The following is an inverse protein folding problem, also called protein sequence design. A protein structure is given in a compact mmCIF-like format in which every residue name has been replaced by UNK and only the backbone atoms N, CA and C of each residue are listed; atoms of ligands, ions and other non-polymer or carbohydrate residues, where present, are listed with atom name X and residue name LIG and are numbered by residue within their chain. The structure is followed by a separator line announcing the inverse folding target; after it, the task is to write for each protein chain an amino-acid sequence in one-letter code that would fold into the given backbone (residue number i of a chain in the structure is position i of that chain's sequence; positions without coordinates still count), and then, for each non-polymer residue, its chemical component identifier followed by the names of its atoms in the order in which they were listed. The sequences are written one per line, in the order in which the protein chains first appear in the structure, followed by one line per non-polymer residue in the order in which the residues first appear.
data_IF_384521497668
#
_entry.id   IF_384521497668
#
_cell.length_a   1.000
_cell.length_b   1.000
_cell.length_c   1.000
_cell.angle_alpha   90.00
_cell.angle_beta   90.00
_cell.angle_gamma   90.00
#
_symmetry.space_group_name_H-M   'P 1'
#
loop_
_entity.id
_entity.type
_entity.pdbx_description
1 polymer ?
#
# COMPACT_ATOMS: atom_id res chain seq x y z
N UNK A 1 8.05 -4.99 -1.66
CA UNK A 1 8.29 -5.06 -0.31
C UNK A 1 9.10 -6.29 0.16
N UNK A 2 9.35 -6.15 2.01
CA UNK A 2 10.39 -7.38 2.61
C UNK A 2 8.98 -8.60 2.19
N UNK A 3 7.74 -8.43 2.51
CA UNK A 3 6.54 -9.21 2.92
C UNK A 3 6.76 -9.32 4.56
N UNK A 4 5.84 -9.65 5.38
CA UNK A 4 5.38 -9.76 6.44
C UNK A 4 5.36 -11.17 6.59
N UNK A 5 5.09 -12.65 6.20
CA UNK A 5 5.46 -13.95 6.29
C UNK A 5 6.87 -14.53 6.09
N UNK A 6 7.20 -14.43 7.53
CA UNK A 6 8.68 -15.09 7.58
C UNK A 6 8.72 -16.31 7.49
N UNK A 7 7.86 -17.18 7.27
CA UNK A 7 8.01 -18.82 6.39
C UNK A 7 8.78 -18.74 5.57
N UNK A 8 8.78 -17.98 4.49
CA UNK A 8 9.50 -18.28 3.49
C UNK A 8 10.95 -18.26 3.16
N UNK A 9 11.33 -17.88 4.64
CA UNK A 9 13.16 -18.10 4.99
C UNK A 9 13.68 -19.40 5.29
N UNK A 10 12.96 -19.95 5.68
CA UNK A 10 13.53 -21.46 6.03
C UNK A 10 13.50 -21.87 4.74
N UNK A 11 11.94 -21.60 4.56
CA UNK A 11 11.64 -22.48 2.60
C UNK A 11 12.69 -22.29 1.84
N UNK A 12 12.97 -21.41 1.96
CA UNK A 12 14.26 -20.84 0.68
C UNK A 12 15.23 -21.14 1.22
N UNK A 13 16.42 -21.45 2.42
CA UNK A 13 17.25 -21.21 3.15
C UNK A 13 18.29 -19.86 2.96
N UNK A 14 17.09 -18.81 3.53
CA UNK A 14 17.64 -17.52 3.64
C UNK A 14 17.55 -17.78 6.01
N UNK A 15 18.25 -16.84 6.30
CA UNK A 15 18.46 -16.44 7.55
C UNK A 15 17.13 -14.99 8.49
N UNK A 16 16.85 -14.88 9.00
CA UNK A 16 15.67 -13.93 9.30
C UNK A 16 17.09 -13.23 9.98
N UNK A 17 18.24 -13.00 10.48
CA UNK A 17 18.77 -12.18 10.84
C UNK A 17 19.16 -11.26 9.69
N UNK A 18 19.18 -11.94 8.23
CA UNK A 18 19.76 -11.21 7.66
C UNK A 18 18.22 -9.86 6.64
N UNK A 19 17.32 -10.14 7.33
CA UNK A 19 16.30 -9.55 6.47
C UNK A 19 16.17 -8.06 6.34
N UNK A 20 16.95 -7.78 6.99
CA UNK A 20 17.45 -5.92 6.59
C UNK A 20 18.12 -6.18 5.59
N UNK A 21 19.44 -6.66 5.19
CA UNK A 21 20.41 -6.61 4.59
C UNK A 21 20.19 -7.10 3.49
N UNK A 22 20.06 -8.66 3.10
CA UNK A 22 19.07 -8.89 2.34
C UNK A 22 17.82 -7.94 1.33
N UNK A 23 17.28 -7.81 1.81
CA UNK A 23 16.38 -6.64 0.89
C UNK A 23 16.84 -5.44 0.50
N UNK A 24 17.98 -5.16 1.18
CA UNK A 24 18.89 -3.98 0.96
C UNK A 24 19.96 -4.05 -0.75
N UNK A 25 20.38 -4.90 -0.05
CA UNK A 25 21.52 -5.40 -1.64
C UNK A 25 20.89 -5.96 -2.49
N UNK A 26 19.27 -7.08 -2.46
CA UNK A 26 18.81 -6.87 -3.39
C UNK A 26 17.59 -6.30 -4.01
N UNK A 27 17.51 -4.64 -3.49
CA UNK A 27 16.63 -3.76 -4.03
C UNK A 27 17.99 -2.97 -4.83
N UNK A 28 18.85 -2.73 -4.32
CA UNK A 28 20.15 -1.78 -5.16
C UNK A 28 20.51 -3.20 -6.62
N UNK A 29 20.51 -4.43 -6.16
CA UNK A 29 20.70 -5.16 -7.37
C UNK A 29 19.33 -5.14 -8.57
N UNK A 30 18.62 -4.81 -7.99
CA UNK A 30 17.39 -4.33 -8.90
C UNK A 30 17.32 -3.31 -9.62
N UNK A 31 17.48 -2.35 -9.15
CA UNK A 31 17.91 -1.11 -9.47
C UNK A 31 19.12 -0.56 -10.43
N UNK A 32 20.17 -1.53 -10.12
CA UNK A 32 20.99 -1.60 -11.09
C UNK A 32 20.32 -2.37 -12.49
N UNK A 33 20.24 -3.63 -12.07
CA UNK A 33 19.46 -3.94 -13.42
C UNK A 33 18.62 -3.38 -14.17
N UNK A 34 17.70 -2.56 -13.49
CA UNK A 34 16.76 -1.92 -14.19
C UNK A 34 17.81 -0.44 -15.23
N UNK A 35 18.52 -0.10 -14.50
CA UNK A 35 19.18 0.88 -15.17
C UNK A 35 20.09 0.37 -16.37
N UNK A 36 20.99 -0.63 -16.46
CA UNK A 36 21.91 -1.28 -17.68
C UNK A 36 21.33 -2.33 -18.08
N UNK A 37 21.19 -2.46 -19.67
CA UNK A 37 21.08 -4.13 -20.37
C UNK A 37 21.79 -5.24 -19.74
N UNK A 38 23.43 -4.84 -19.43
CA UNK A 38 24.38 -5.73 -18.79
C UNK A 38 24.83 -5.08 -17.66
N UNK A 39 24.65 -5.88 -16.50
CA UNK A 39 25.22 -5.80 -14.91
C UNK A 39 26.41 -6.71 -14.30
N UNK A 40 27.36 -5.71 -14.12
CA UNK A 40 28.34 -6.14 -13.14
C UNK A 40 27.78 -6.29 -11.47
N UNK A 41 27.99 -7.26 -10.72
CA UNK A 41 27.17 -6.74 -9.19
C UNK A 41 28.18 -7.82 -8.28
N UNK A 42 28.66 -7.36 -7.14
CA UNK A 42 29.25 -8.12 -5.89
C UNK A 42 28.45 -7.80 -4.81
N UNK A 43 28.20 -8.69 -4.30
CA UNK A 43 27.16 -8.53 -3.03
C UNK A 43 27.64 -9.80 -1.94
N UNK A 44 27.16 -9.65 -0.98
CA UNK A 44 27.10 -10.71 0.42
C UNK A 44 26.27 -11.76 0.35
N UNK A 45 24.91 -11.82 -0.17
CA UNK A 45 23.69 -12.59 -0.25
C UNK A 45 23.66 -12.88 -1.39
N UNK A 46 24.44 -12.87 -2.30
CA UNK A 46 24.72 -13.91 -3.03
C UNK A 46 25.97 -13.88 -4.72
N UNK A 47 26.17 -14.91 -5.29
CA UNK A 47 27.44 -14.79 -5.95
C UNK A 47 27.56 -13.56 -7.08
N UNK A 48 29.04 -13.23 -6.75
CA UNK A 48 28.82 -12.12 -8.34
C UNK A 48 28.17 -12.27 -9.51
N UNK A 49 28.37 -10.94 -9.98
CA UNK A 49 27.86 -11.27 -11.50
C UNK A 49 28.84 -10.45 -12.48
N UNK A 50 29.20 -10.96 -13.66
CA UNK A 50 30.12 -10.08 -14.17
C UNK A 50 29.58 -9.93 -15.84
N UNK A 51 29.39 -8.85 -16.04
CA UNK A 51 28.92 -8.28 -17.52
C UNK A 51 28.00 -9.51 -17.85
N UNK A 52 26.46 -9.56 -17.28
CA UNK A 52 25.54 -10.44 -17.95
C UNK A 52 24.45 -9.72 -18.25
N UNK A 53 24.00 -9.72 -19.25
CA UNK A 53 22.68 -9.59 -19.94
C UNK A 53 21.17 -9.46 -19.49
N UNK A 54 20.71 -8.81 -18.66
CA UNK A 54 18.79 -9.57 -18.13
C UNK A 54 17.87 -8.73 -19.27
N UNK A 55 17.24 -9.71 -19.60
CA UNK A 55 16.27 -10.32 -20.76
C UNK A 55 14.96 -10.75 -20.39
N UNK A 56 13.68 -10.27 -20.69
CA UNK A 56 13.49 -8.97 -21.64
C UNK A 56 13.53 -7.90 -20.90
N UNK A 57 13.91 -6.66 -21.92
CA UNK A 57 14.49 -5.44 -21.38
C UNK A 57 12.88 -4.72 -21.01
N UNK A 58 12.23 -3.90 -20.21
CA UNK A 58 11.39 -3.35 -20.22
C UNK A 58 10.96 -2.35 -21.34
N UNK A 59 9.64 -2.26 -21.74
CA UNK A 59 8.87 -1.03 -22.37
C UNK A 59 8.88 0.42 -21.65
N UNK A 60 8.72 0.44 -20.48
CA UNK A 60 8.97 1.42 -19.55
C UNK A 60 10.45 2.13 -19.32
N UNK A 61 11.01 3.13 -19.87
CA UNK A 61 12.25 3.33 -19.64
C UNK A 61 12.00 4.56 -18.14
N UNK A 62 12.05 4.78 -16.91
CA UNK A 62 12.63 3.45 -16.49
C UNK A 62 11.48 2.81 -16.45
N UNK A 63 11.97 0.88 -15.90
CA UNK A 63 10.94 0.59 -15.23
C UNK A 63 9.88 0.94 -13.79
N UNK A 64 8.84 1.80 -13.63
CA UNK A 64 8.72 1.96 -12.25
C UNK A 64 8.50 1.02 -11.30
N UNK A 65 9.31 1.39 -10.38
CA UNK A 65 9.36 0.41 -9.31
C UNK A 65 8.90 1.16 -7.84
N UNK A 66 8.20 1.03 -6.80
CA UNK A 66 7.63 0.99 -5.63
C UNK A 66 7.90 0.18 -4.50
N UNK A 67 8.31 1.05 -3.81
CA UNK A 67 8.60 0.39 -2.72
C UNK A 67 7.32 0.40 -1.46
N UNK A 68 6.99 -1.07 -1.26
CA UNK A 68 5.84 -0.95 -0.09
C UNK A 68 6.35 -1.32 1.14
N UNK A 69 5.53 -0.83 2.06
CA UNK A 69 6.04 -0.60 3.59
C UNK A 69 4.56 -0.83 4.53
N UNK A 70 4.82 -1.28 5.43
CA UNK A 70 3.66 -1.82 6.25
C UNK A 70 3.82 -0.88 7.81
N UNK A 71 4.25 0.62 7.47
CA UNK A 71 4.75 1.24 8.81
C UNK A 71 5.99 1.39 9.58
N UNK A 72 7.29 0.72 8.71
CA UNK A 72 8.90 0.92 9.90
C UNK A 72 8.95 2.09 9.19
N UNK A 73 9.29 3.03 9.96
CA UNK A 73 9.87 4.30 9.37
C UNK A 73 11.05 4.32 8.79
N UNK A 74 12.45 3.75 8.69
CA UNK A 74 13.54 3.38 8.36
C UNK A 74 13.25 3.18 7.08
N UNK A 75 11.95 2.21 6.53
CA UNK A 75 11.64 1.86 4.86
C UNK A 75 11.03 3.00 4.36
N UNK A 76 10.45 4.01 5.09
CA UNK A 76 9.77 5.04 4.55
C UNK A 76 10.81 5.92 4.07
N UNK A 77 11.66 5.91 5.19
CA UNK A 77 12.72 7.28 4.66
C UNK A 77 14.19 6.84 3.57
N UNK A 78 14.17 5.68 3.20
CA UNK A 78 14.95 4.80 2.55
C UNK A 78 13.92 4.86 1.46
N UNK A 79 13.05 4.78 0.78
CA UNK A 79 12.41 4.96 -0.67
C UNK A 79 12.47 6.20 -0.70
N UNK A 80 12.06 7.61 -0.07
CA UNK A 80 12.52 8.74 -0.60
C UNK A 80 14.05 9.12 -1.00
N UNK A 81 14.68 8.54 0.07
CA UNK A 81 16.33 8.71 0.22
C UNK A 81 16.59 8.11 -1.67
N UNK A 82 15.97 7.15 -2.03
CA UNK A 82 16.53 6.32 -3.52
C UNK A 82 15.73 7.08 -4.46
N UNK A 83 14.47 7.86 -4.16
CA UNK A 83 14.18 8.87 -5.32
C UNK A 83 12.82 7.81 -6.07
N UNK A 84 12.76 6.93 -4.89
CA UNK A 84 11.26 5.15 -5.19
C UNK A 84 10.12 5.79 -4.81
N UNK A 85 8.75 5.93 -5.97
CA UNK A 85 7.67 5.94 -5.13
C UNK A 85 7.39 4.99 -4.19
N UNK A 86 6.30 5.62 -2.64
CA UNK A 86 6.28 4.65 -2.14
C UNK A 86 4.88 4.40 -1.72
N UNK A 87 4.72 2.56 -1.58
CA UNK A 87 3.04 1.96 -1.25
C UNK A 87 3.34 1.93 0.66
N UNK A 88 2.48 2.32 1.04
CA UNK A 88 1.76 2.45 2.43
C UNK A 88 0.81 1.78 2.68
N UNK A 89 1.11 0.48 3.31
CA UNK A 89 -0.06 -0.51 3.56
C UNK A 89 -0.71 -0.06 4.92
N UNK A 90 -2.02 0.32 4.91
CA UNK A 90 -2.68 0.35 5.91
C UNK A 90 -3.59 -0.61 5.97
N UNK A 91 -3.31 -2.00 6.85
CA UNK A 91 -4.01 -3.08 7.05
C UNK A 91 -4.84 -3.18 8.87
N UNK A 92 -4.39 -2.26 9.26
CA UNK A 92 -5.01 -2.08 10.78
C UNK A 92 -5.00 -0.57 11.83
N UNK A 93 -5.10 -0.61 12.81
CA UNK A 93 -5.65 0.81 13.63
C UNK A 93 -5.83 1.84 12.43
N UNK A 94 -6.22 2.93 12.79
CA UNK A 94 -6.46 4.70 12.56
C UNK A 94 -5.44 4.63 11.58
N UNK A 95 -6.14 5.42 10.46
CA UNK A 95 -4.95 5.51 9.54
C UNK A 95 -4.13 6.74 9.81
N UNK A 96 -4.81 7.44 10.38
CA UNK A 96 -4.14 9.07 10.81
C UNK A 96 -2.87 8.44 11.03
N UNK A 97 -2.70 7.73 11.93
CA UNK A 97 -1.59 7.15 12.83
C UNK A 97 -0.32 6.96 11.42
N UNK A 98 -0.69 6.80 10.83
CA UNK A 98 0.50 6.67 9.77
C UNK A 98 0.96 7.98 9.10
N UNK A 99 0.12 9.12 8.88
CA UNK A 99 0.47 10.39 8.57
C UNK A 99 2.38 10.26 8.78
N UNK A 100 2.75 10.32 10.01
CA UNK A 100 3.95 10.77 9.96
C UNK A 100 5.16 9.71 9.15
N UNK A 101 4.43 8.82 8.80
CA UNK A 101 5.31 7.88 7.26
C UNK A 101 5.42 8.76 6.28
N UNK A 102 4.31 9.27 5.81
CA UNK A 102 4.11 10.10 4.63
C UNK A 102 5.18 11.21 4.70
N UNK A 103 4.67 11.79 5.75
CA UNK A 103 5.68 12.96 5.78
C UNK A 103 7.06 12.56 6.13
N UNK A 104 7.72 11.75 6.40
CA UNK A 104 9.00 11.42 6.87
C UNK A 104 9.44 11.26 5.09
N UNK A 105 8.86 10.08 4.52
CA UNK A 105 9.17 9.89 2.98
C UNK A 105 9.09 10.99 2.49
N UNK A 106 8.52 11.99 2.01
CA UNK A 106 8.86 13.19 1.55
C UNK A 106 9.80 14.29 1.87
N UNK A 107 10.23 14.41 3.30
CA UNK A 107 11.34 15.09 3.73
C UNK A 107 12.79 14.18 2.75
N UNK A 108 12.98 12.55 3.48
CA UNK A 108 13.79 12.38 3.38
C UNK A 108 13.92 12.00 1.79
N UNK A 109 12.64 12.30 0.65
CA UNK A 109 12.93 12.79 -0.47
C UNK A 109 13.41 14.22 -1.23
N UNK A 110 12.91 15.43 -0.37
CA UNK A 110 13.68 16.29 -0.52
C UNK A 110 15.05 16.73 0.40
N UNK A 111 15.25 16.15 1.10
CA UNK A 111 16.31 16.00 1.73
C UNK A 111 17.75 15.15 0.84
N UNK A 112 17.53 14.74 -0.04
CA UNK A 112 18.09 14.14 -1.32
C UNK A 112 18.16 14.33 -2.42
N UNK A 113 17.66 15.98 -2.37
CA UNK A 113 17.51 16.11 -3.94
C UNK A 113 16.25 15.99 -4.85
N UNK A 114 15.34 14.80 -4.52
CA UNK A 114 14.60 14.42 -5.17
C UNK A 114 13.27 15.74 -5.58
N UNK A 115 12.65 15.72 -6.27
CA UNK A 115 11.34 16.06 -6.30
C UNK A 115 10.06 15.60 -5.50
N UNK A 116 8.77 16.03 -5.94
CA UNK A 116 7.71 15.28 -5.49
C UNK A 116 7.55 13.86 -6.19
N UNK A 117 7.41 12.88 -5.10
CA UNK A 117 7.70 11.53 -5.36
C UNK A 117 6.17 10.68 -5.72
N UNK A 118 5.68 9.89 -6.21
CA UNK A 118 4.29 9.34 -5.90
C UNK A 118 3.98 8.71 -5.10
N UNK A 119 2.73 8.35 -3.94
CA UNK A 119 2.14 7.96 -2.91
C UNK A 119 1.21 7.51 -2.94
N UNK A 120 1.06 6.19 -2.68
CA UNK A 120 0.01 5.55 -3.15
C UNK A 120 -0.47 4.63 -1.46
N UNK A 121 -1.43 4.20 -0.77
CA UNK A 121 -2.06 3.98 -0.10
C UNK A 121 -3.05 2.64 -0.34
N UNK A 122 -2.47 1.72 0.28
CA UNK A 122 -2.92 0.17 0.23
C UNK A 122 -3.30 -0.24 1.18
N UNK A 123 -5.11 -0.66 1.15
CA UNK A 123 -6.06 -0.86 2.18
C UNK A 123 -7.30 -2.09 1.64
N UNK A 124 -7.78 -2.94 2.66
CA UNK A 124 -8.45 -4.07 2.54
C UNK A 124 -9.91 -3.38 2.33
N UNK A 125 -10.78 -4.08 1.82
CA UNK A 125 -11.81 -3.67 2.30
C UNK A 125 -13.18 -4.33 0.64
N UNK A 126 -14.46 -4.24 0.95
CA UNK A 126 -15.51 -5.11 0.07
C UNK A 126 -16.19 -3.87 0.00
N UNK A 127 -17.35 -3.96 -0.95
CA UNK A 127 -18.21 -3.25 -1.59
C UNK A 127 -18.96 -3.69 -2.07
N UNK A 128 -20.64 -3.46 -1.56
CA UNK A 128 -21.85 -3.70 -1.93
C UNK A 128 -22.39 -2.84 -2.27
N UNK A 129 -24.08 -3.30 -2.42
CA UNK A 129 -25.14 -2.00 -2.42
C UNK A 129 -25.36 -1.35 -1.47
N UNK A 130 -25.42 -1.66 -0.31
CA UNK A 130 -25.71 -1.22 0.82
C UNK A 130 -24.54 -1.80 2.05
N UNK A 131 -24.73 -0.96 2.98
CA UNK A 131 -23.41 -0.89 3.83
C UNK A 131 -23.19 -2.26 4.55
N UNK A 132 -24.57 -2.83 5.19
CA UNK A 132 -25.26 -3.78 5.79
C UNK A 132 -24.48 -5.34 5.37
N UNK A 133 -25.15 -5.35 4.07
CA UNK A 133 -24.91 -5.98 2.98
C UNK A 133 -22.79 -6.69 2.51
N UNK A 134 -23.03 -5.38 2.46
CA UNK A 134 -21.13 -5.33 2.11
C UNK A 134 -20.27 -5.81 3.80
N UNK A 135 -20.45 -5.57 4.73
CA UNK A 135 -20.45 -6.16 6.07
C UNK A 135 -20.47 -7.74 6.27
N UNK A 136 -21.70 -8.02 5.79
CA UNK A 136 -22.50 -9.69 5.64
C UNK A 136 -21.29 -10.55 5.07
N UNK A 137 -21.58 -10.06 3.90
CA UNK A 137 -21.10 -10.77 2.66
C UNK A 137 -19.09 -10.93 2.81
N UNK A 138 -18.54 -10.15 3.61
CA UNK A 138 -17.08 -10.38 3.44
C UNK A 138 -16.92 -10.59 4.90
N UNK A 139 -17.80 -10.46 6.02
CA UNK A 139 -16.94 -11.07 6.71
C UNK A 139 -16.83 -12.57 7.36
N UNK A 140 -17.10 -13.65 7.03
CA UNK A 140 -17.16 -14.54 6.84
C UNK A 140 -15.61 -14.89 6.52
N UNK A 141 -15.56 -14.14 5.16
CA UNK A 141 -13.62 -14.75 4.86
C UNK A 141 -12.48 -13.98 5.48
N UNK A 142 -13.11 -12.76 5.97
CA UNK A 142 -12.30 -11.59 6.94
C UNK A 142 -12.20 -12.34 8.03
N UNK A 143 -12.82 -13.41 8.65
CA UNK A 143 -12.87 -13.97 9.93
C UNK A 143 -11.91 -14.94 9.63
N UNK A 144 -12.42 -15.89 8.44
CA UNK A 144 -11.31 -17.00 8.58
C UNK A 144 -9.74 -16.26 8.18
N UNK A 145 -9.41 -15.67 7.29
CA UNK A 145 -8.27 -15.22 7.40
C UNK A 145 -7.26 -14.96 8.09
N UNK A 146 -7.90 -13.65 8.98
CA UNK A 146 -7.53 -13.13 9.94
C UNK A 146 -7.37 -14.27 10.99
N UNK A 147 -8.46 -15.17 11.48
CA UNK A 147 -7.71 -16.16 12.42
C UNK A 147 -6.68 -17.21 12.23
N UNK A 148 -6.64 -17.54 10.69
CA UNK A 148 -5.63 -18.11 10.27
C UNK A 148 -4.26 -17.56 10.88
N UNK A 149 -3.99 -16.26 10.05
CA UNK A 149 -3.02 -15.50 10.27
C UNK A 149 -2.84 -15.17 12.01
N UNK A 150 -3.80 -14.87 12.84
CA UNK A 150 -3.96 -14.99 14.19
C UNK A 150 -3.36 -16.25 15.27
N UNK A 151 -3.64 -17.43 14.68
CA UNK A 151 -3.17 -18.87 15.56
C UNK A 151 -1.75 -18.48 15.02
N UNK A 152 -1.47 -18.31 13.74
CA UNK A 152 0.32 -18.18 13.55
C UNK A 152 1.40 -18.02 13.98
N UNK A 153 0.20 -15.71 14.74
CA UNK A 153 1.02 -15.26 15.30
C UNK A 153 0.51 -14.86 16.61
N UNK A 154 -0.15 -15.92 17.23
CA UNK A 154 -0.35 -15.83 18.75
C UNK A 154 -1.34 -14.49 19.01
N UNK A 155 -2.14 -13.68 18.15
CA UNK A 155 -3.18 -13.21 17.77
C UNK A 155 -5.18 -14.13 18.55
N UNK A 156 -5.72 -13.00 19.42
CA UNK A 156 -6.87 -13.62 19.37
C UNK A 156 -7.61 -13.59 18.42
N UNK A 157 -8.97 -14.60 18.52
CA UNK A 157 -9.55 -14.62 16.66
C UNK A 157 -10.45 -13.32 17.25
N UNK A 158 -10.68 -12.38 15.83
CA UNK A 158 -10.95 -11.54 15.66
C UNK A 158 -12.98 -11.70 15.75
N UNK A 159 -13.21 -10.77 16.26
CA UNK A 159 -14.78 -10.91 16.99
C UNK A 159 -15.66 -9.61 15.65
N UNK A 160 -16.84 -9.98 15.50
CA UNK A 160 -17.94 -9.24 14.63
C UNK A 160 -17.56 -7.84 14.82
N UNK A 161 -18.02 -7.73 16.36
CA UNK A 161 -17.81 -6.15 16.79
C UNK A 161 -16.28 -5.37 16.56
N UNK A 162 -15.55 -6.03 16.80
CA UNK A 162 -13.92 -5.50 16.46
C UNK A 162 -14.03 -5.16 14.63
N UNK A 163 -14.81 -6.36 13.54
CA UNK A 163 -14.18 -6.56 12.67
C UNK A 163 -14.85 -4.78 12.03
N UNK A 164 -16.12 -5.10 12.56
CA UNK A 164 -17.30 -3.40 11.97
C UNK A 164 -16.70 -2.26 12.43
N UNK A 165 -16.54 -2.12 13.94
CA UNK A 165 -15.75 -0.98 14.13
C UNK A 165 -14.38 -0.16 13.55
N UNK A 166 -13.95 -1.39 12.42
CA UNK A 166 -12.76 -0.92 11.69
C UNK A 166 -13.74 0.09 9.92
N UNK A 167 -14.99 -0.29 10.14
CA UNK A 167 -15.93 0.24 9.00
C UNK A 167 -15.89 1.76 8.78
N UNK A 168 -16.04 2.36 10.13
CA UNK A 168 -16.47 3.36 10.38
C UNK A 168 -15.25 4.80 9.16
N UNK A 169 -15.01 5.72 9.50
CA UNK A 169 -14.81 6.97 8.50
C UNK A 169 -13.17 6.78 8.72
N UNK A 170 -12.93 6.74 10.14
CA UNK A 170 -11.64 6.71 11.04
C UNK A 170 -10.93 5.26 10.86
N UNK A 171 -11.87 4.46 10.77
CA UNK A 171 -11.33 2.99 10.64
C UNK A 171 -10.42 2.77 9.50
N UNK A 172 -9.63 1.43 9.48
CA UNK A 172 -8.64 1.28 8.77
C UNK A 172 -9.55 0.36 7.13
N UNK A 173 -10.66 -0.72 7.61
CA UNK A 173 -11.23 -1.17 6.50
C UNK A 173 -12.24 -0.30 5.60
N UNK A 174 -11.96 -0.89 4.15
CA UNK A 174 -12.76 -0.04 3.04
C UNK A 174 -13.84 -0.97 2.73
N UNK A 175 -14.71 -1.67 3.92
CA UNK A 175 -16.29 -2.23 3.55
C UNK A 175 -17.89 -1.23 3.43
N UNK A 176 -18.35 -1.57 2.67
CA UNK A 176 -19.36 -0.61 2.83
C UNK A 176 -19.68 -0.18 1.63
N UNK A 177 -20.97 0.16 1.79
CA UNK A 177 -21.59 1.28 0.45
C UNK A 177 -20.57 2.09 -0.71
N UNK A 178 -20.94 2.54 -1.74
CA UNK A 178 -20.40 2.83 -2.37
C UNK A 178 -20.01 4.32 -1.82
N UNK A 179 -20.82 5.06 -1.06
CA UNK A 179 -20.81 6.42 -0.92
C UNK A 179 -20.13 6.03 0.47
N UNK A 180 -20.05 5.77 1.39
CA UNK A 180 -18.65 5.28 2.32
C UNK A 180 -17.43 5.36 2.34
N UNK A 181 -17.47 4.30 0.90
CA UNK A 181 -15.73 4.17 0.53
C UNK A 181 -15.39 5.58 0.04
N UNK A 182 -16.28 6.09 -0.78
CA UNK A 182 -15.79 7.52 -1.28
C UNK A 182 -15.44 8.59 -0.32
N UNK A 183 -15.97 8.49 0.53
CA UNK A 183 -15.96 9.14 2.26
C UNK A 183 -14.68 8.94 2.62
N UNK A 184 -14.54 7.64 2.56
CA UNK A 184 -13.31 7.20 3.44
C UNK A 184 -11.95 7.38 2.41
N UNK A 185 -12.29 7.27 1.01
CA UNK A 185 -10.55 7.58 -0.14
C UNK A 185 -10.73 9.12 0.28
N UNK A 186 -11.79 9.60 0.11
CA UNK A 186 -11.66 11.17 0.46
C UNK A 186 -11.14 11.83 1.63
N UNK A 187 -11.45 11.59 2.78
CA UNK A 187 -10.81 11.35 4.01
C UNK A 187 -9.14 11.17 3.88
N UNK A 188 -9.00 10.14 3.78
CA UNK A 188 -7.61 9.73 3.59
C UNK A 188 -6.87 10.55 2.67
N UNK A 189 -6.94 11.05 1.58
CA UNK A 189 -6.70 12.02 0.54
C UNK A 189 -6.27 13.24 1.74
N UNK A 190 -7.56 13.34 2.64
CA UNK A 190 -7.15 14.60 3.40
C UNK A 190 -5.92 14.54 3.75
N UNK A 191 -5.87 13.46 5.25
CA UNK A 191 -4.37 12.82 5.99
C UNK A 191 -3.13 12.96 5.05
N UNK A 192 -3.37 12.20 3.79
CA UNK A 192 -2.11 11.11 2.95
C UNK A 192 -1.72 12.23 2.04
N UNK A 193 -2.52 12.77 1.21
CA UNK A 193 -2.25 13.65 -0.51
C UNK A 193 -1.52 12.61 -0.98
N UNK A 194 -2.15 11.52 -0.96
CA UNK A 194 -1.77 10.02 -2.19
C UNK A 194 -2.35 10.51 -3.16
N UNK A 195 -1.41 9.47 -4.19
CA UNK A 195 -1.86 10.27 -5.80
C UNK A 195 -2.42 8.55 -6.06
N UNK A 196 -2.02 8.20 -5.45
CA UNK A 196 -3.18 6.60 -6.30
C UNK A 196 -3.39 5.87 -4.70
N UNK A 197 -4.73 5.53 -4.56
CA UNK A 197 -5.42 4.62 -3.82
C UNK A 197 -5.72 3.01 -4.36
N UNK A 198 -5.50 2.03 -3.71
CA UNK A 198 -5.41 0.89 -4.46
C UNK A 198 -6.28 -0.17 -3.01
N UNK A 199 -7.22 -0.49 -3.30
CA UNK A 199 -8.18 -1.69 -2.74
C UNK A 199 -7.96 -2.88 -2.75
N UNK A 200 -7.79 -3.54 -2.07
CA UNK A 200 -7.35 -4.77 -1.84
C UNK A 200 -8.43 -5.63 -1.23
N UNK A 201 -9.77 -6.32 -2.54
CA UNK A 201 -10.61 -7.02 -1.92
C UNK A 201 -10.10 -8.17 -1.18
N UNK A 202 -10.47 -8.42 0.18
CA UNK A 202 -10.30 -10.02 0.25
C UNK A 202 -11.09 -11.09 -0.30
N UNK A 203 -10.58 -12.02 -1.01
CA UNK A 203 -11.51 -12.66 -2.29
C UNK A 203 -11.80 -13.92 -1.46
N UNK A 204 -10.08 -14.68 -0.98
CA UNK A 204 -10.65 -15.90 0.11
C UNK A 204 -11.50 -16.79 -0.30
N UNK A 205 -12.49 -17.26 0.07
CA UNK A 205 -13.50 -17.80 -0.09
C UNK A 205 -14.91 -17.48 0.06
N UNK A 206 -14.76 -15.74 -0.87
CA UNK A 206 -15.89 -14.83 -1.05
C UNK A 206 -16.46 -15.91 -2.69
N UNK A 207 -17.81 -15.69 -2.71
CA UNK A 207 -18.65 -15.98 -4.09
C UNK A 207 -17.77 -15.26 -5.06
N UNK A 208 -17.56 -15.34 -6.22
CA UNK A 208 -16.87 -14.62 -7.40
C UNK A 208 -17.95 -13.60 -8.12
N UNK A 209 -19.26 -14.31 -8.04
CA UNK A 209 -19.58 -12.91 -8.40
C UNK A 209 -20.01 -11.83 -7.49
N UNK A 210 -20.09 -12.11 -6.63
CA UNK A 210 -19.87 -10.79 -5.24
C UNK A 210 -18.81 -9.90 -5.52
N UNK A 211 -17.52 -10.84 -5.68
CA UNK A 211 -15.95 -10.04 -6.18
C UNK A 211 -16.32 -9.65 -7.23
N UNK A 212 -17.02 -9.62 -8.42
CA UNK A 212 -16.91 -8.78 -9.85
C UNK A 212 -17.82 -8.46 -9.31
N UNK A 213 -18.85 -8.06 -8.73
CA UNK A 213 -19.91 -6.74 -8.51
C UNK A 213 -19.28 -6.15 -7.82
N UNK A 214 -18.00 -5.85 -6.66
CA UNK A 214 -17.63 -5.22 -5.84
C UNK A 214 -16.64 -4.04 -6.88
N UNK A 215 -15.82 -4.91 -7.31
CA UNK A 215 -15.23 -4.14 -8.56
C UNK A 215 -15.65 -3.43 -9.41
N UNK A 216 -16.79 -3.99 -9.98
CA UNK A 216 -17.57 -3.04 -11.11
C UNK A 216 -18.29 -1.96 -9.89
N UNK A 217 -18.47 -1.93 -9.13
CA UNK A 217 -19.24 -1.22 -8.28
C UNK A 217 -18.09 0.10 -7.37
N UNK A 218 -16.82 -0.82 -7.75
CA UNK A 218 -15.61 0.66 -7.42
C UNK A 218 -15.04 0.99 -8.92
N UNK A 219 -14.95 0.53 -9.44
CA UNK A 219 -14.57 0.98 -10.72
C UNK A 219 -15.95 2.29 -11.46
N UNK A 220 -17.11 1.94 -11.35
CA UNK A 220 -18.23 2.88 -11.59
C UNK A 220 -18.79 3.74 -11.25
N UNK A 221 -19.05 3.70 -9.65
CA UNK A 221 -19.64 4.36 -8.55
C UNK A 221 -18.72 5.40 -7.65
N UNK A 222 -17.41 4.36 -7.37
CA UNK A 222 -16.42 4.72 -6.43
C UNK A 222 -15.44 6.11 -7.06
N UNK A 223 -14.69 5.44 -8.00
CA UNK A 223 -13.41 5.96 -8.39
C UNK A 223 -13.85 6.97 -9.44
N UNK A 224 -14.81 7.21 -10.25
CA UNK A 224 -15.29 8.48 -10.88
C UNK A 224 -15.24 9.80 -10.19
N UNK A 225 -15.96 9.40 -9.14
CA UNK A 225 -16.72 10.42 -8.07
C UNK A 225 -15.32 11.44 -6.91
N UNK A 226 -14.65 9.93 -6.09
CA UNK A 226 -13.00 10.33 -6.07
C UNK A 226 -12.62 11.31 -6.96
N UNK A 227 -12.09 10.61 -7.93
CA UNK A 227 -11.50 11.27 -8.79
C UNK A 227 -11.85 13.19 -9.37
N UNK A 228 -13.43 13.15 -9.43
CA UNK A 228 -14.14 14.76 -9.72
C UNK A 228 -14.14 15.53 -8.09
N UNK A 229 -14.29 14.63 -7.07
CA UNK A 229 -13.99 15.48 -6.07
C UNK A 229 -12.67 16.15 -5.55
N UNK A 230 -11.61 14.90 -5.58
CA UNK A 230 -10.44 15.32 -5.86
C UNK A 230 -9.94 16.71 -6.98
N UNK A 231 -10.25 16.09 -8.47
CA UNK A 231 -9.90 17.76 -8.66
C UNK A 231 -10.37 18.88 -8.62
N UNK A 232 -12.10 19.04 -8.03
CA UNK A 232 -12.33 20.47 -7.83
C UNK A 232 -11.88 20.98 -6.71
N UNK A 233 -11.12 19.89 -5.74
CA UNK A 233 -10.48 20.46 -4.29
C UNK A 233 -9.37 21.12 -5.05
N UNK A 234 -8.65 20.46 -5.97
CA UNK A 234 -6.94 20.97 -6.73
C UNK A 234 -7.07 22.35 -7.21
N UNK A 235 -8.39 22.72 -7.76
CA UNK A 235 -8.58 23.82 -8.83
C UNK A 235 -9.03 24.74 -7.79
N UNK A 236 -9.60 24.74 -6.34
CA UNK A 236 -10.14 25.74 -5.61
C UNK A 236 -8.69 26.50 -4.96
N UNK A 237 -8.10 27.77 -5.22
CA UNK A 237 -6.54 27.72 -4.27
C UNK A 237 -7.27 28.10 -2.89
N UNK A 238 -6.36 27.73 -1.85
CA UNK A 238 -6.53 27.78 -0.58
C UNK A 238 -6.20 29.13 -0.31
N UNK A 239 -7.81 29.84 0.17
CA UNK A 239 -7.73 31.23 0.29
C UNK A 239 -6.37 31.57 1.64
N UNK A 240 -5.34 31.98 1.18
CA UNK A 240 -4.31 32.78 2.28
C UNK A 240 -4.76 33.21 2.98
N UNK A 241 -4.69 32.83 4.44
CA UNK A 241 -5.57 33.77 5.93
C UNK A 241 -4.49 34.70 6.53
N UNK A 242 -3.75 35.45 5.45
CA UNK A 242 -2.88 36.36 5.66
C UNK A 242 -3.34 37.33 5.60
N UNK A 243 -4.19 38.03 4.98
CA UNK A 243 -5.21 39.68 4.52
C UNK A 243 -6.15 39.37 5.56
N UNK A 244 -6.51 39.76 6.64
CA UNK A 244 -7.14 40.57 7.28
C UNK A 244 -6.52 41.42 8.29
N UNK A 245 -6.27 42.56 7.45
CA UNK A 245 -5.57 44.11 8.08
C UNK A 245 -6.51 44.16 9.30
#
# INVERSE_FOLDING_TARGET
GRGSFTESFPLFGYDLHDYDSLFAEKLELLLAIRASERVSWSGSHRPSIEDRGVYPRPVQDPLPVWVAIGGTPKSAARAGILGLPLALAIIGGEPARFAPFAQLFRRSAADAGHGPLPFSINAHGFIADDSQQASDDAWPASQLLMNRIGRERGFAPVTREAYDAGHGLHGHTFTGSPQQVIDKILYNHEVFRHDRFLLQIIAGSMDHAKVMHAIELFGTKVAPVVRSEIAKRSATPVADPATSD
#
